data_IF_976235483748
#
_entry.id   IF_976235483748
#
_cell.length_a   1.000
_cell.length_b   1.000
_cell.length_c   1.000
_cell.angle_alpha   90.00
_cell.angle_beta   90.00
_cell.angle_gamma   90.00
#
_symmetry.space_group_name_H-M   'P 1'
#
loop_
_entity.id
_entity.type
_entity.pdbx_description
1 polymer ?
#
# COMPACT_ATOMS: atom_id res chain seq x y z
N UNK A 1 -11.10 -18.30 0.31
CA UNK A 1 -10.88 -16.56 -0.36
C UNK A 1 -9.95 -16.59 -0.73
N UNK A 2 -10.30 -16.17 -2.17
CA UNK A 2 -8.80 -15.70 -3.15
C UNK A 2 -7.90 -14.53 -2.27
N UNK A 3 -6.38 -14.83 -2.93
CA UNK A 3 -5.50 -13.74 -1.47
C UNK A 3 -4.26 -13.97 -2.66
N UNK A 4 -3.60 -12.63 -2.38
CA UNK A 4 -2.35 -12.67 -2.77
C UNK A 4 -1.11 -12.55 -1.68
N UNK A 5 0.19 -12.45 -1.62
CA UNK A 5 0.94 -12.26 -0.86
C UNK A 5 2.13 -11.42 -1.70
N UNK A 6 2.72 -10.69 -1.04
CA UNK A 6 3.71 -9.94 -1.37
C UNK A 6 4.81 -9.55 -0.64
N UNK A 7 6.06 -9.93 -0.16
CA UNK A 7 7.12 -9.81 0.04
C UNK A 7 8.22 -8.78 -0.27
N UNK A 8 8.64 -7.87 0.54
CA UNK A 8 9.70 -6.53 0.04
C UNK A 8 10.62 -6.98 1.09
N UNK A 9 11.78 -6.93 0.92
CA UNK A 9 13.13 -6.95 1.96
C UNK A 9 13.54 -5.19 1.35
N UNK A 10 13.61 -4.42 3.00
CA UNK A 10 14.10 -3.46 2.72
C UNK A 10 15.37 -2.97 3.02
N UNK A 11 16.25 -2.38 2.68
CA UNK A 11 17.55 -1.98 3.62
C UNK A 11 17.42 -1.19 4.65
N UNK A 12 16.52 -0.50 5.06
CA UNK A 12 16.19 -0.20 5.90
C UNK A 12 15.39 -0.51 7.29
N UNK A 13 16.04 -0.14 8.42
CA UNK A 13 15.58 -0.40 10.21
C UNK A 13 14.12 -0.43 10.23
N UNK A 14 13.06 -1.05 10.80
CA UNK A 14 12.01 -1.10 11.22
C UNK A 14 11.24 0.24 11.76
N UNK A 15 11.99 0.83 12.63
CA UNK A 15 11.61 2.40 13.11
C UNK A 15 11.56 3.31 12.10
N UNK A 16 12.63 3.71 11.51
CA UNK A 16 12.79 4.54 10.09
C UNK A 16 11.83 4.37 9.16
N UNK A 17 11.84 3.45 8.73
CA UNK A 17 10.56 2.84 7.64
C UNK A 17 9.11 3.03 8.07
N UNK A 18 9.11 2.79 9.77
CA UNK A 18 7.31 2.68 10.51
C UNK A 18 7.29 4.45 10.55
N UNK A 19 8.59 5.08 10.60
CA UNK A 19 7.79 7.05 10.84
C UNK A 19 7.38 7.37 9.30
N UNK A 20 7.96 6.85 8.21
CA UNK A 20 7.61 7.18 6.90
C UNK A 20 6.36 6.67 6.70
N UNK A 21 5.78 5.30 6.60
CA UNK A 21 4.47 4.92 7.02
C UNK A 21 3.45 5.92 7.69
N UNK A 22 3.63 6.26 8.92
CA UNK A 22 2.70 6.96 9.91
C UNK A 22 2.15 7.92 8.70
N UNK A 23 3.50 9.07 8.41
CA UNK A 23 3.39 10.63 7.41
C UNK A 23 2.98 10.21 5.76
N UNK A 24 3.29 9.14 5.53
CA UNK A 24 2.95 8.74 4.14
C UNK A 24 1.88 9.07 3.54
N UNK A 25 0.62 10.21 4.45
CA UNK A 25 -0.78 10.56 3.67
C UNK A 25 -0.25 12.01 3.18
N UNK A 26 1.12 12.03 3.64
CA UNK A 26 1.11 14.20 3.16
C UNK A 26 2.57 13.58 1.99
N UNK A 27 3.19 12.65 1.83
CA UNK A 27 4.18 12.20 1.67
C UNK A 27 3.58 11.66 -0.19
N UNK A 28 3.02 10.71 -0.61
CA UNK A 28 2.80 9.93 -1.31
C UNK A 28 2.00 10.38 -2.45
N UNK A 29 0.69 11.39 -2.31
CA UNK A 29 0.27 12.49 -3.04
C UNK A 29 1.50 13.63 -3.85
N UNK A 30 2.26 14.21 -2.97
CA UNK A 30 3.52 14.51 -3.51
C UNK A 30 4.53 13.90 -4.54
N UNK A 31 4.81 12.82 -3.86
CA UNK A 31 5.76 12.01 -4.48
C UNK A 31 5.18 11.06 -5.70
N UNK A 32 4.00 10.76 -5.81
CA UNK A 32 3.41 10.10 -6.35
C UNK A 32 1.75 10.04 -7.03
N UNK A 33 2.17 11.75 -7.23
CA UNK A 33 0.68 12.21 -7.99
C UNK A 33 0.04 11.23 -8.89
N UNK A 34 0.47 10.67 -9.83
CA UNK A 34 -0.08 9.88 -10.68
C UNK A 34 -0.99 8.56 -10.30
N UNK A 35 -0.53 8.20 -8.95
CA UNK A 35 -1.51 7.07 -8.24
C UNK A 35 -2.21 7.64 -7.51
N UNK A 36 -1.65 8.75 -6.59
CA UNK A 36 -1.99 9.13 -5.45
C UNK A 36 -3.05 10.68 -5.25
N UNK A 37 -4.04 11.01 -5.70
CA UNK A 37 -4.33 12.05 -5.79
C UNK A 37 -4.28 12.76 -3.97
N UNK A 38 -5.08 11.94 -3.40
CA UNK A 38 -5.12 12.30 -1.76
C UNK A 38 -4.89 11.01 -0.90
N UNK A 39 -4.45 11.64 0.22
CA UNK A 39 -4.86 10.35 1.57
C UNK A 39 -5.15 10.90 2.67
N UNK A 40 -6.33 10.75 3.54
CA UNK A 40 -6.70 11.98 4.20
C UNK A 40 -7.43 11.14 5.35
N UNK A 41 -6.62 11.17 6.48
CA UNK A 41 -7.56 10.39 7.78
C UNK A 41 -8.56 11.10 7.90
N UNK A 42 -9.32 9.83 8.38
CA UNK A 42 -11.09 9.81 8.17
C UNK A 42 -11.47 9.79 9.88
N UNK A 43 -10.35 9.04 10.20
CA UNK A 43 -10.56 8.55 12.08
C UNK A 43 -9.06 8.47 12.19
N UNK A 44 -9.19 9.14 13.49
CA UNK A 44 -8.01 8.36 14.41
C UNK A 44 -6.63 9.60 14.58
N UNK A 45 -5.31 9.56 14.60
CA UNK A 45 -4.23 10.72 14.55
C UNK A 45 -3.54 9.80 13.16
N UNK A 46 -3.50 9.10 13.07
CA UNK A 46 -2.32 8.24 12.12
C UNK A 46 -1.80 7.31 12.54
N UNK A 47 -1.86 6.99 13.68
CA UNK A 47 -1.81 5.87 14.93
C UNK A 47 -2.45 4.44 14.36
N UNK A 48 -1.91 3.55 14.65
CA UNK A 48 -2.59 2.02 14.67
C UNK A 48 -4.23 2.18 15.30
N UNK A 49 -5.35 1.30 13.95
CA UNK A 49 -6.10 2.10 14.56
C UNK A 49 -6.98 2.92 14.13
N UNK A 50 -6.23 3.84 13.25
CA UNK A 50 -6.66 5.16 12.44
C UNK A 50 -7.21 4.69 10.87
N UNK A 51 -8.56 5.48 10.44
CA UNK A 51 -8.63 4.64 9.06
C UNK A 51 -8.78 5.90 7.88
N UNK A 52 -7.99 5.59 6.70
CA UNK A 52 -7.95 6.36 6.08
C UNK A 52 -8.52 6.80 4.44
N UNK A 53 -9.17 7.64 4.10
CA UNK A 53 -9.37 7.30 2.84
C UNK A 53 -8.33 7.79 1.58
N UNK A 54 -8.39 6.61 1.05
CA UNK A 54 -7.14 6.93 -0.16
C UNK A 54 -7.96 7.24 -1.21
N UNK A 55 -7.88 8.45 -2.34
CA UNK A 55 -8.39 9.00 -3.67
C UNK A 55 -7.34 8.71 -4.43
N UNK A 56 -7.22 8.28 -5.84
CA UNK A 56 -6.25 7.72 -6.21
C UNK A 56 -6.69 8.81 -8.03
N UNK A 57 -5.62 9.33 -8.31
CA UNK A 57 -5.63 9.76 -9.81
C UNK A 57 -6.00 10.03 -10.86
N UNK A 58 -5.87 8.18 -11.41
CA UNK A 58 -6.46 8.11 -12.88
C UNK A 58 -7.55 6.88 -12.16
N UNK A 59 -8.43 6.95 -13.72
CA UNK A 59 -9.62 6.76 -13.72
C UNK A 59 -9.57 5.16 -13.74
N UNK A 60 -8.76 4.63 -14.06
CA UNK A 60 -8.19 3.22 -13.71
C UNK A 60 -8.46 2.89 -12.00
N UNK A 61 -7.96 3.62 -12.12
CA UNK A 61 -7.40 3.90 -10.25
C UNK A 61 -9.13 4.19 -9.66
N UNK A 62 -9.91 4.84 -9.82
CA UNK A 62 -11.51 5.94 -9.61
C UNK A 62 -12.29 5.11 -9.82
N UNK A 63 -12.73 4.23 -8.30
CA UNK A 63 -13.57 2.97 -8.85
C UNK A 63 -12.94 2.16 -7.62
N UNK A 64 -11.71 1.57 -7.62
CA UNK A 64 -11.05 0.70 -6.51
C UNK A 64 -11.15 -0.44 -6.95
N UNK A 65 -10.57 -1.04 -6.09
CA UNK A 65 -10.81 -2.94 -6.38
C UNK A 65 -12.40 -3.25 -6.51
N UNK A 66 -13.27 -2.27 -5.79
CA UNK A 66 -14.43 -3.01 -5.96
C UNK A 66 -15.01 -2.69 -6.71
N UNK A 67 -15.09 -1.54 -7.46
CA UNK A 67 -16.02 -1.11 -8.79
C UNK A 67 -15.24 -1.58 -9.87
N UNK A 68 -14.22 -1.57 -9.94
CA UNK A 68 -13.15 -1.91 -11.67
C UNK A 68 -13.16 -3.40 -11.86
N UNK A 69 -12.91 -4.08 -10.37
CA UNK A 69 -12.97 -5.82 -10.60
C UNK A 69 -14.13 -6.41 -10.22
N UNK A 70 -14.91 -6.29 -9.96
CA UNK A 70 -16.15 -6.52 -9.57
C UNK A 70 -15.61 -7.44 -8.01
N UNK A 71 -14.68 -6.82 -7.24
CA UNK A 71 -14.72 -7.49 -5.63
C UNK A 71 -15.63 -6.48 -5.05
N UNK A 72 -16.55 -7.30 -4.19
CA UNK A 72 -17.47 -7.12 -2.66
C UNK A 72 -16.82 -6.94 -1.72
N UNK A 73 -15.46 -7.07 -1.58
CA UNK A 73 -14.57 -6.77 -0.57
C UNK A 73 -13.09 -7.42 -0.70
N UNK A 74 -12.41 -6.22 -0.15
CA UNK A 74 -10.62 -6.46 -0.28
C UNK A 74 -10.07 -5.67 0.66
N UNK A 75 -8.96 -6.49 1.47
CA UNK A 75 -8.78 -6.34 2.99
C UNK A 75 -7.47 -6.58 2.57
N UNK A 76 -6.51 -5.47 2.88
CA UNK A 76 -4.87 -5.65 2.62
C UNK A 76 -4.16 -5.19 3.91
N UNK A 77 -3.70 -5.92 4.19
CA UNK A 77 -2.09 -6.21 5.77
C UNK A 77 -0.89 -6.00 4.97
N UNK A 78 -1.06 -4.90 6.14
CA UNK A 78 0.78 -4.46 5.93
C UNK A 78 1.15 -5.21 7.29
N UNK A 79 2.51 -5.85 6.97
CA UNK A 79 3.37 -6.16 8.28
C UNK A 79 4.87 -6.36 8.10
N UNK A 80 5.44 -5.19 9.03
CA UNK A 80 6.89 -4.56 8.64
C UNK A 80 7.41 -5.82 9.90
N UNK A 81 8.64 -6.48 10.01
CA UNK A 81 8.93 -6.96 10.40
C UNK A 81 11.61 -6.97 10.78
N UNK A 82 11.90 -6.68 11.44
CA UNK A 82 12.76 -6.66 11.39
C UNK A 82 13.82 -8.25 10.69
N UNK A 83 14.75 -7.97 10.20
CA UNK A 83 15.69 -8.92 9.35
C UNK A 83 16.96 -8.58 9.48
N UNK A 84 17.64 -9.60 8.85
CA UNK A 84 19.16 -9.32 9.45
C UNK A 84 20.11 -8.51 9.00
N UNK A 85 19.36 -7.64 7.47
CA UNK A 85 19.69 -6.74 7.31
C UNK A 85 18.47 -5.56 7.05
N UNK A 86 18.49 -4.64 7.85
CA UNK A 86 17.60 -3.83 7.32
C UNK A 86 15.86 -4.44 8.42
N UNK A 87 15.07 -4.53 7.14
CA UNK A 87 13.90 -4.70 7.48
C UNK A 87 12.86 -5.49 6.60
N UNK A 88 12.04 -6.16 6.73
CA UNK A 88 11.14 -6.65 5.27
C UNK A 88 9.66 -6.77 5.64
N UNK A 89 9.12 -5.91 4.94
CA UNK A 89 7.53 -5.73 4.67
C UNK A 89 6.56 -7.08 3.95
N UNK A 90 6.24 -7.65 4.73
CA UNK A 90 4.62 -8.79 4.58
C UNK A 90 3.77 -8.28 4.10
N UNK A 91 2.87 -7.88 2.68
CA UNK A 91 1.84 -7.52 2.53
C UNK A 91 1.41 -8.72 1.73
N UNK A 92 -0.09 -9.02 2.43
CA UNK A 92 -1.13 -9.88 1.94
C UNK A 92 -2.10 -9.05 1.81
N UNK A 93 -3.32 -9.62 0.54
CA UNK A 93 -4.57 -9.08 0.10
C UNK A 93 -5.62 -10.09 0.54
N UNK A 94 -6.57 -10.23 1.11
CA UNK A 94 -7.78 -10.82 0.78
C UNK A 94 -8.72 -10.53 0.16
N UNK A 95 -9.61 -10.80 -0.55
CA UNK A 95 -10.65 -10.48 -1.39
C UNK A 95 -11.75 -11.54 -1.66
N UNK A 96 -12.98 -10.87 -2.04
CA UNK A 96 -14.21 -11.42 -2.42
C UNK A 96 -14.67 -11.23 -3.45
N UNK A 97 -15.35 -11.96 -4.70
CA UNK A 97 -15.66 -11.85 -6.11
C UNK A 97 -15.03 -11.21 -6.66
N UNK A 98 -15.06 -10.70 -8.13
CA UNK A 98 -14.18 -10.16 -9.06
C UNK A 98 -14.78 -11.99 -10.43
N UNK A 99 -14.09 -12.14 -11.35
CA UNK A 99 -13.45 -13.25 -12.02
C UNK A 99 -11.78 -13.07 -12.11
N UNK A 100 -11.20 -14.66 -12.43
CA UNK A 100 -10.35 -15.37 -12.39
C UNK A 100 -9.52 -14.03 -13.28
N UNK A 101 -9.74 -13.42 -14.18
CA UNK A 101 -9.20 -12.93 -14.93
C UNK A 101 -8.74 -11.17 -14.59
N UNK A 102 -10.18 -10.73 -13.82
CA UNK A 102 -10.02 -9.31 -12.67
C UNK A 102 -9.55 -9.54 -11.97
N UNK A 103 -9.28 -10.84 -11.22
CA UNK A 103 -8.48 -11.36 -9.94
C UNK A 103 -6.89 -11.31 -10.20
N UNK A 104 -6.50 -11.65 -11.39
CA UNK A 104 -5.43 -11.80 -12.33
C UNK A 104 -4.65 -10.44 -12.74
N UNK A 105 -5.73 -9.88 -13.15
CA UNK A 105 -5.23 -8.30 -13.77
C UNK A 105 -4.78 -7.12 -12.38
N UNK A 106 -5.83 -7.65 -11.64
CA UNK A 106 -5.80 -6.66 -10.33
C UNK A 106 -4.77 -6.92 -9.30
N UNK A 107 -4.59 -8.23 -9.36
CA UNK A 107 -3.10 -8.81 -8.62
C UNK A 107 -1.83 -8.07 -9.14
N UNK A 108 -1.69 -8.80 -10.74
CA UNK A 108 -0.48 -7.58 -11.02
C UNK A 108 -0.45 -5.96 -11.06
N UNK A 109 -1.12 -5.50 -11.24
CA UNK A 109 -1.26 -3.99 -11.31
C UNK A 109 -1.17 -3.35 -9.62
N UNK A 110 -1.89 -4.06 -8.57
CA UNK A 110 -1.53 -3.66 -6.97
C UNK A 110 -0.23 -4.42 -6.82
N UNK A 111 0.42 -5.35 -7.30
CA UNK A 111 2.00 -5.73 -6.82
C UNK A 111 2.46 -4.56 -7.19
N UNK A 112 2.58 -4.15 -9.00
CA UNK A 112 3.05 -3.32 -9.62
C UNK A 112 3.55 -1.49 -8.72
N UNK A 113 2.02 -1.46 -8.35
CA UNK A 113 1.50 -0.08 -7.50
C UNK A 113 2.39 0.08 -5.86
N UNK A 114 2.65 -0.98 -5.15
CA UNK A 114 3.24 -1.40 -4.10
C UNK A 114 4.55 -1.13 -3.90
N UNK A 115 5.18 -2.14 -4.83
CA UNK A 115 6.68 -1.54 -5.16
C UNK A 115 7.31 -0.44 -5.59
N UNK A 116 6.54 0.03 -6.25
CA UNK A 116 6.72 1.52 -6.49
C UNK A 116 6.63 2.22 -4.96
N UNK A 117 5.55 2.09 -4.35
CA UNK A 117 5.05 2.73 -2.98
C UNK A 117 5.81 2.79 -2.28
N UNK A 118 6.65 1.17 -2.07
CA UNK A 118 7.34 1.03 -1.02
C UNK A 118 8.87 1.69 -0.79
N UNK A 119 9.44 1.07 -2.60
CA UNK A 119 10.63 2.19 -3.08
C UNK A 119 10.87 3.11 -3.09
N UNK A 120 9.90 4.22 -3.04
CA UNK A 120 9.91 5.82 -2.44
C UNK A 120 10.04 5.79 -0.96
N UNK A 121 9.06 5.33 -0.41
CA UNK A 121 8.84 5.27 1.24
C UNK A 121 10.55 4.72 1.61
N UNK A 122 10.70 3.79 1.38
CA UNK A 122 12.50 3.55 1.84
C UNK A 122 13.34 4.57 1.70
N UNK A 123 13.04 5.18 0.28
CA UNK A 123 13.99 6.16 0.17
C UNK A 123 14.17 7.45 0.71
N UNK A 124 13.05 8.08 1.35
CA UNK A 124 12.76 8.56 1.86
C UNK A 124 13.23 8.13 3.64
N UNK A 125 12.93 7.09 3.57
CA UNK A 125 13.54 6.46 5.35
C UNK A 125 15.17 6.60 5.27
N UNK A 126 15.76 5.85 4.06
CA UNK A 126 16.84 6.24 4.48
C UNK A 126 17.69 7.39 4.52
N UNK A 127 16.75 8.63 4.05
CA UNK A 127 17.67 9.72 3.96
C UNK A 127 16.94 10.76 5.57
N UNK A 128 15.79 10.25 6.65
CA UNK A 128 15.48 10.57 7.59
C UNK A 128 16.78 9.15 8.77
N UNK A 129 17.47 8.85 8.63
CA UNK A 129 18.58 7.93 9.46
C UNK A 129 19.47 8.19 9.18
#
# INVERSE_FOLDING_TARGET
>A
MPSFELELDLSVEVGPMWAVMETQNNLLPKLLPEIYQSIDIVEGEGAPGSVRLVMFGSKEVSGGHLETYGFTKWVQTFKLIPAEEGSKLLISAEFEGGSEEDIDESNKWTKLVLIKTFEVLERCAARSS
#
